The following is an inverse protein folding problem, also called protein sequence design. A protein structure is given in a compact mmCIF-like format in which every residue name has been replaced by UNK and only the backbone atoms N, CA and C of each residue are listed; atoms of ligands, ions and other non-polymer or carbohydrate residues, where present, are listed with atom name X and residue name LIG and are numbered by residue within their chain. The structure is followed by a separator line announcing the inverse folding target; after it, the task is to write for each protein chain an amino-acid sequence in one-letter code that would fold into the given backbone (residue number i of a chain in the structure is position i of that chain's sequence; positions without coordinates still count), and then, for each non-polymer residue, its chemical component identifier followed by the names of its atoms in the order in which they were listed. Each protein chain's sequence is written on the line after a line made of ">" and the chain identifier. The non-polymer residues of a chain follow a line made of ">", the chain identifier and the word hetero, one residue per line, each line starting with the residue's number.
data_IF_696181886526
#
_entry.id   IF_696181886526
#
_cell.length_a   1.000
_cell.length_b   1.000
_cell.length_c   1.000
_cell.angle_alpha   90.00
_cell.angle_beta   90.00
_cell.angle_gamma   90.00
#
_symmetry.space_group_name_H-M   'P 1'
#
loop_
_entity.id
_entity.type
_entity.pdbx_description
1 polymer ?
#
# COMPACT_ATOMS: atom_id res chain seq x y z
N UNK A 1 -12.70 -9.39 -0.16
CA UNK A 1 -12.52 -9.35 1.61
C UNK A 1 -10.97 -7.89 1.48
N UNK A 2 -11.97 -6.72 2.24
CA UNK A 2 -11.20 -6.40 1.88
C UNK A 2 -10.09 -5.64 3.29
N UNK A 3 -10.00 -6.80 4.02
CA UNK A 3 -9.51 -6.49 5.34
C UNK A 3 -7.87 -7.02 5.15
N UNK A 4 -7.39 -7.39 3.83
CA UNK A 4 -6.09 -7.89 3.78
C UNK A 4 -5.60 -7.08 3.81
N UNK A 5 -5.23 -6.25 3.10
CA UNK A 5 -4.38 -4.94 3.58
C UNK A 5 -4.31 -4.01 4.74
N UNK A 6 -5.25 -3.96 5.68
CA UNK A 6 -5.75 -4.08 6.87
C UNK A 6 -4.59 -4.78 7.88
N UNK A 7 -5.02 -6.06 7.55
CA UNK A 7 -3.85 -7.04 7.86
C UNK A 7 -2.22 -6.76 8.27
N UNK A 8 -2.20 -6.68 6.79
CA UNK A 8 -0.61 -6.37 6.05
C UNK A 8 -0.09 -5.13 6.75
N UNK A 9 -0.92 -3.90 6.62
CA UNK A 9 -0.87 -2.41 7.70
C UNK A 9 -0.46 -2.57 9.06
N UNK A 10 -1.09 -3.64 9.86
CA UNK A 10 -1.03 -3.71 11.33
C UNK A 10 0.61 -4.72 11.39
N UNK A 11 0.70 -5.70 10.55
CA UNK A 11 1.95 -6.68 10.39
C UNK A 11 2.78 -5.79 10.40
N UNK A 12 2.97 -5.08 9.06
CA UNK A 12 4.12 -3.69 9.04
C UNK A 12 4.28 -3.31 10.45
N UNK A 13 3.28 -2.37 10.71
CA UNK A 13 3.67 -1.48 12.11
C UNK A 13 3.69 -2.34 13.24
N UNK A 14 3.22 -3.39 13.39
CA UNK A 14 3.73 -4.52 14.48
C UNK A 14 5.20 -5.19 14.27
N UNK A 15 6.06 -5.22 13.21
CA UNK A 15 7.39 -5.32 12.97
C UNK A 15 8.26 -3.94 12.84
N UNK A 16 9.67 -4.07 13.03
CA UNK A 16 10.14 -3.07 12.74
C UNK A 16 10.44 -3.05 10.77
N UNK A 17 9.37 -2.09 10.42
CA UNK A 17 9.43 -2.00 8.76
C UNK A 17 10.52 -2.12 8.36
N UNK A 18 11.98 -1.54 8.73
CA UNK A 18 13.23 -1.87 8.29
C UNK A 18 13.59 -3.45 8.40
N UNK A 19 13.09 -4.48 9.31
CA UNK A 19 13.59 -6.15 9.31
C UNK A 19 13.02 -6.68 8.36
N UNK A 20 12.11 -6.20 7.92
CA UNK A 20 11.08 -7.07 6.93
C UNK A 20 10.71 -6.82 5.39
N UNK A 21 10.79 -5.21 4.70
CA UNK A 21 11.33 -4.76 3.62
C UNK A 21 12.67 -5.00 2.83
N UNK A 22 13.51 -5.61 3.72
CA UNK A 22 14.69 -5.58 3.16
C UNK A 22 14.69 -6.63 1.64
N UNK A 23 13.86 -7.49 2.20
CA UNK A 23 14.13 -8.68 1.23
C UNK A 23 13.34 -8.17 0.04
N UNK A 24 13.62 -7.82 -1.24
CA UNK A 24 13.09 -7.83 -2.12
C UNK A 24 11.71 -8.33 -3.26
N UNK A 25 11.81 -9.61 -2.55
CA UNK A 25 10.73 -10.14 -2.55
C UNK A 25 9.25 -9.78 -2.54
N UNK A 26 9.43 -9.33 -1.19
CA UNK A 26 8.75 -8.73 -0.03
C UNK A 26 7.91 -7.48 -0.77
N UNK A 27 9.11 -6.35 -1.25
CA UNK A 27 8.70 -5.24 -1.51
C UNK A 27 7.76 -5.45 -3.09
N UNK A 28 8.49 -6.20 -4.17
CA UNK A 28 8.04 -6.57 -5.52
C UNK A 28 6.47 -7.51 -5.48
N UNK A 29 6.21 -8.58 -4.34
CA UNK A 29 4.51 -9.05 -4.12
C UNK A 29 3.63 -7.55 -3.55
N UNK A 30 4.09 -6.74 -2.82
CA UNK A 30 3.73 -5.75 -2.34
C UNK A 30 2.89 -4.79 -3.32
N UNK A 31 3.69 -4.73 -4.43
CA UNK A 31 4.03 -3.80 -5.23
C UNK A 31 2.93 -4.33 -6.27
N UNK A 32 2.52 -5.54 -6.91
CA UNK A 32 2.23 -5.96 -7.54
C UNK A 32 0.61 -6.34 -7.00
N UNK A 33 0.44 -6.36 -5.90
CA UNK A 33 -0.70 -6.63 -4.87
C UNK A 33 -1.67 -5.56 -4.96
N UNK A 34 -0.76 -4.22 -4.61
CA UNK A 34 -1.37 -2.71 -4.38
C UNK A 34 -1.50 -2.35 -5.50
N UNK A 35 -1.15 -2.98 -7.27
CA UNK A 35 -1.56 -2.64 -8.10
C UNK A 35 -3.09 -3.05 -8.03
N UNK A 36 -2.96 -3.91 -8.58
CA UNK A 36 -3.97 -5.11 -8.21
C UNK A 36 -5.63 -4.46 -8.11
N UNK A 37 -5.09 -4.03 -6.06
CA UNK A 37 -6.42 -3.15 -5.93
C UNK A 37 -6.52 -1.94 -5.73
N UNK A 38 -5.47 -1.28 -6.22
CA UNK A 38 -5.76 0.40 -6.52
C UNK A 38 -6.52 0.75 -7.48
N UNK A 39 -5.72 0.07 -8.45
CA UNK A 39 -6.11 0.52 -10.01
C UNK A 39 -7.44 -0.19 -10.14
N UNK A 40 -8.51 -1.60 -9.34
CA UNK A 40 -9.44 -2.11 -9.56
C UNK A 40 -10.43 -1.75 -9.36
N UNK A 41 -10.64 -0.93 -8.18
CA UNK A 41 -11.94 -0.48 -7.67
C UNK A 41 -11.31 0.77 -6.79
N UNK A 42 -11.18 2.01 -7.60
CA UNK A 42 -10.48 3.51 -6.40
C UNK A 42 -11.99 3.67 -6.31
N UNK A 43 -12.97 3.77 -6.14
CA UNK A 43 -14.47 3.89 -5.37
C UNK A 43 -14.53 3.44 -4.14
N UNK A 44 -14.58 1.40 -4.38
CA UNK A 44 -14.47 1.31 -2.60
C UNK A 44 -13.70 1.69 -1.77
N UNK A 45 -12.29 1.58 -2.53
CA UNK A 45 -11.06 2.04 -1.20
C UNK A 45 -11.46 3.13 -1.31
N UNK A 46 -11.92 4.68 -1.50
CA UNK A 46 -11.70 5.89 -1.48
C UNK A 46 -13.38 5.68 -0.08
N UNK A 47 -13.76 4.90 -0.23
CA UNK A 47 -15.25 5.02 0.64
C UNK A 47 -15.40 4.77 2.37
N UNK A 48 -13.95 3.70 2.11
CA UNK A 48 -13.52 3.27 3.76
C UNK A 48 -11.97 3.98 4.62
N UNK A 49 -12.51 4.70 5.37
CA UNK A 49 -11.27 5.63 5.70
C UNK A 49 -10.30 4.60 6.41
N UNK A 50 -10.38 3.41 7.10
CA UNK A 50 -9.66 2.79 7.94
C UNK A 50 -8.39 1.83 6.56
N UNK A 51 -9.07 1.27 5.88
CA UNK A 51 -8.59 1.11 4.45
C UNK A 51 -7.71 1.83 3.51
N UNK A 52 -8.05 3.37 3.19
CA UNK A 52 -7.37 4.28 2.68
C UNK A 52 -6.32 4.35 3.72
N UNK A 53 -6.20 4.23 4.91
CA UNK A 53 -5.22 5.19 5.63
C UNK A 53 -4.42 3.72 5.84
N UNK A 54 -4.28 2.31 5.79
CA UNK A 54 -3.70 1.16 5.59
C UNK A 54 -2.99 1.63 4.39
N UNK A 55 -3.79 1.74 3.10
CA UNK A 55 -3.10 1.72 1.86
C UNK A 55 -2.32 2.64 1.60
N UNK A 56 -2.14 3.75 2.30
CA UNK A 56 -1.32 4.76 2.05
C UNK A 56 -0.49 4.70 3.10
N UNK A 57 -0.20 3.83 4.10
CA UNK A 57 0.81 3.67 5.61
C UNK A 57 1.85 2.80 4.39
N UNK A 58 0.70 1.79 4.30
CA UNK A 58 1.97 0.20 3.39
C UNK A 58 2.83 1.13 1.98
N UNK A 59 2.23 2.35 1.35
CA UNK A 59 2.47 2.99 0.19
C UNK A 59 4.15 3.75 0.91
N UNK A 60 3.70 4.30 1.79
CA UNK A 60 4.76 5.14 2.31
C UNK A 60 5.65 4.18 2.89
N UNK A 61 5.57 3.37 3.17
CA UNK A 61 6.63 2.57 3.83
C UNK A 61 7.43 1.86 2.91
N UNK A 62 6.76 1.32 1.58
CA UNK A 62 7.85 1.09 0.15
C UNK A 62 8.45 2.10 -0.43
N UNK A 63 8.05 3.32 -0.33
CA UNK A 63 8.35 4.51 -0.81
C UNK A 63 9.87 4.99 0.09
N UNK A 64 9.61 4.81 1.30
CA UNK A 64 10.94 4.87 2.37
C UNK A 64 11.67 3.80 2.28
N UNK A 65 11.92 2.66 1.72
CA UNK A 65 12.54 1.26 1.19
C UNK A 65 12.99 1.40 -0.46
N UNK A 66 12.60 2.54 -0.77
CA UNK A 66 13.25 3.37 -2.15
C UNK A 66 12.24 2.67 -3.52
N UNK A 67 11.14 1.90 -2.96
CA UNK A 67 10.02 1.67 -4.14
C UNK A 67 9.58 2.84 -5.16
N UNK A 68 9.82 3.48 -6.73
CA UNK A 68 9.76 4.20 -7.77
C UNK A 68 8.28 4.02 -7.87
N UNK A 69 7.73 2.59 -8.04
CA UNK A 69 6.39 2.37 -7.93
C UNK A 69 5.11 2.68 -7.05
N UNK A 70 5.91 2.29 -5.71
CA UNK A 70 4.72 3.15 -4.47
C UNK A 70 4.97 4.04 -4.60
N UNK A 71 5.82 5.17 -5.31
CA UNK A 71 5.35 7.07 -5.29
C UNK A 71 4.48 6.84 -6.12
N UNK A 72 4.67 6.14 -7.52
CA UNK A 72 3.33 6.53 -8.47
C UNK A 72 2.19 6.30 -8.24
N UNK A 73 1.69 5.00 -7.40
CA UNK A 73 0.55 4.56 -6.74
C UNK A 73 0.03 5.68 -5.50
N UNK A 74 0.64 5.86 -4.99
CA UNK A 74 0.44 6.82 -3.97
C UNK A 74 0.29 8.11 -4.73
N UNK A 75 0.71 8.72 -5.39
CA UNK A 75 0.62 10.68 -6.42
C UNK A 75 -1.06 10.13 -7.17
N UNK A 76 -1.48 8.85 -7.61
CA UNK A 76 -2.21 7.83 -8.28
C UNK A 76 -3.52 8.52 -7.51
N UNK A 77 -3.34 7.57 -6.00
CA UNK A 77 -4.14 7.52 -5.26
C UNK A 77 -5.16 8.43 -4.23
N UNK A 78 -4.16 9.59 -4.33
CA UNK A 78 -3.95 10.64 -3.56
C UNK A 78 -4.94 11.43 -3.97
N UNK A 79 -4.23 11.49 -5.66
CA UNK A 79 -5.12 13.05 -6.62
C UNK A 79 -6.48 12.50 -6.86
N UNK A 80 -7.16 12.82 -6.88
CA UNK A 80 -8.80 12.66 -7.34
C UNK A 80 -8.41 12.93 -8.95
N UNK A 81 -9.32 11.42 -9.55
CA UNK A 81 -9.77 11.19 -11.08
C UNK A 81 -11.02 13.13 -11.17
N UNK A 82 -10.39 13.72 -12.23
CA UNK A 82 -11.38 14.78 -12.66
C UNK A 82 -12.93 14.00 -13.00
#
# INVERSE_FOLDING_TARGET
>A
MPGAFVNIANALRRGNDADMLPESNTVFILENLLQRHVYSRPQELKRAPSLREAILYVLDALVESGSSAAFRMRDDFVTPAP
#
